data_IF_570030168165
#
_entry.id   IF_570030168165
#
_cell.length_a   1.000
_cell.length_b   1.000
_cell.length_c   1.000
_cell.angle_alpha   90.00
_cell.angle_beta   90.00
_cell.angle_gamma   90.00
#
_symmetry.space_group_name_H-M   'P 1'
#
loop_
_entity.id
_entity.type
_entity.pdbx_description
1 polymer ?
#
# COMPACT_ATOMS: atom_id res chain seq x y z
N UNK A 1 -27.83 -9.71 38.98
CA UNK A 1 -26.12 -9.13 38.27
C UNK A 1 -26.29 -9.98 36.87
N UNK A 2 -26.47 -8.90 35.94
CA UNK A 2 -26.58 -9.28 34.19
C UNK A 2 -24.92 -8.83 34.09
N UNK A 3 -24.22 -10.10 33.90
CA UNK A 3 -23.01 -9.40 33.61
C UNK A 3 -23.44 -9.44 31.65
N UNK A 4 -23.65 -8.79 31.16
CA UNK A 4 -23.10 -8.43 29.57
C UNK A 4 -21.96 -9.34 29.09
N UNK A 5 -22.06 -9.48 27.81
CA UNK A 5 -21.11 -10.08 27.05
C UNK A 5 -19.73 -9.63 26.92
N UNK A 6 -18.58 -9.77 27.95
CA UNK A 6 -17.34 -9.39 27.62
C UNK A 6 -16.44 -9.66 26.64
N UNK A 7 -17.42 -9.74 25.58
CA UNK A 7 -16.36 -10.45 24.05
C UNK A 7 -15.89 -8.77 23.38
N UNK A 8 -14.37 -9.56 23.20
CA UNK A 8 -13.85 -8.61 22.24
C UNK A 8 -13.73 -8.89 20.99
N UNK A 9 -14.12 -8.10 20.02
CA UNK A 9 -13.69 -8.40 18.73
C UNK A 9 -12.99 -7.62 17.79
N UNK A 10 -12.03 -8.20 16.81
CA UNK A 10 -10.87 -7.41 16.38
C UNK A 10 -11.23 -7.46 14.77
N UNK A 11 -10.95 -6.42 13.99
CA UNK A 11 -11.10 -6.54 12.51
C UNK A 11 -9.62 -6.78 12.06
N UNK A 12 -9.07 -7.89 11.46
CA UNK A 12 -8.34 -8.51 11.00
C UNK A 12 -8.39 -7.69 9.35
N UNK A 13 -9.22 -8.53 8.71
CA UNK A 13 -9.30 -7.92 7.55
C UNK A 13 -10.84 -7.64 7.16
N UNK A 14 -11.05 -6.17 6.29
CA UNK A 14 -9.83 -5.40 5.66
C UNK A 14 -9.28 -4.58 6.26
N UNK A 15 -7.39 -4.02 6.05
CA UNK A 15 -7.32 -2.83 6.95
C UNK A 15 -7.97 -1.89 7.19
N UNK A 16 -7.58 -0.82 7.73
CA UNK A 16 -8.26 1.01 8.04
C UNK A 16 -7.64 1.30 6.65
N UNK A 17 -8.08 2.19 5.65
CA UNK A 17 -8.35 3.18 4.54
C UNK A 17 -8.23 1.68 2.80
N UNK A 18 -8.72 0.51 3.48
CA UNK A 18 -8.90 -0.49 2.26
C UNK A 18 -9.96 0.04 1.33
N UNK A 19 -9.71 0.09 -0.51
CA UNK A 19 -10.57 0.69 -1.27
C UNK A 19 -11.52 -0.53 -1.35
N UNK A 20 -13.02 -0.32 -1.61
CA UNK A 20 -14.06 -1.34 -1.37
C UNK A 20 -14.29 -0.78 -3.44
N UNK A 21 -14.33 -1.57 -4.10
CA UNK A 21 -14.87 -2.06 -5.53
C UNK A 21 -16.05 -2.72 -5.82
N UNK A 22 -15.67 -4.11 -4.33
CA UNK A 22 -16.60 -5.13 -4.95
C UNK A 22 -16.58 -5.87 -4.03
N UNK A 23 -17.23 -6.95 -3.87
CA UNK A 23 -17.18 -7.71 -2.59
C UNK A 23 -15.63 -7.90 -1.75
N UNK A 24 -15.88 -7.28 -0.67
CA UNK A 24 -14.33 -7.66 0.40
C UNK A 24 -15.10 -8.00 1.84
N UNK A 25 -14.20 -9.18 1.84
CA UNK A 25 -14.26 -10.65 2.70
C UNK A 25 -13.72 -9.31 4.16
N UNK A 26 -14.68 -9.35 5.33
CA UNK A 26 -14.40 -9.13 6.84
C UNK A 26 -13.94 -10.20 7.17
N UNK A 27 -12.81 -10.44 7.76
CA UNK A 27 -12.39 -11.09 8.71
C UNK A 27 -12.11 -10.67 9.92
N UNK A 28 -12.77 -11.14 11.42
CA UNK A 28 -12.37 -10.56 12.37
C UNK A 28 -11.88 -11.97 13.57
N UNK A 29 -11.13 -11.24 14.32
CA UNK A 29 -10.43 -12.29 15.53
C UNK A 29 -11.71 -12.08 16.73
N UNK A 30 -12.33 -13.14 17.56
CA UNK A 30 -13.09 -12.71 18.92
C UNK A 30 -12.46 -13.65 19.82
N UNK A 31 -12.40 -12.73 20.98
CA UNK A 31 -12.24 -13.18 22.54
C UNK A 31 -13.04 -13.15 23.20
N UNK A 32 -13.83 -14.63 23.48
CA UNK A 32 -14.72 -14.54 24.39
C UNK A 32 -16.21 -14.83 23.82
N UNK A 33 -16.44 -15.59 22.64
CA UNK A 33 -17.28 -15.73 21.63
C UNK A 33 -18.79 -16.24 22.53
N UNK A 34 -18.63 -17.35 23.29
CA UNK A 34 -19.05 -18.00 24.03
C UNK A 34 -21.02 -17.25 24.03
N UNK A 35 -20.56 -15.57 24.66
CA UNK A 35 -22.24 -15.15 25.18
C UNK A 35 -22.57 -14.21 23.69
N UNK A 36 -22.06 -14.50 22.75
CA UNK A 36 -22.21 -14.07 21.45
C UNK A 36 -23.62 -13.88 20.84
N UNK A 37 -24.47 -13.67 20.64
CA UNK A 37 -26.43 -14.27 19.96
C UNK A 37 -25.46 -13.67 18.12
N UNK A 38 -24.98 -12.19 18.26
CA UNK A 38 -25.00 -11.44 16.54
C UNK A 38 -23.66 -10.43 17.00
N UNK A 39 -23.28 -10.42 16.02
CA UNK A 39 -21.84 -9.39 15.19
C UNK A 39 -23.11 -8.36 14.21
N UNK A 40 -23.21 -7.53 14.70
CA UNK A 40 -23.47 -6.32 13.90
C UNK A 40 -22.89 -5.73 13.40
N UNK A 41 -22.48 -5.88 11.50
CA UNK A 41 -20.82 -4.39 10.99
C UNK A 41 -21.91 -3.26 10.58
N UNK A 42 -21.13 -2.36 10.45
CA UNK A 42 -21.87 -1.02 10.39
C UNK A 42 -21.09 0.30 9.65
N UNK A 43 -21.70 0.62 8.33
CA UNK A 43 -20.77 1.52 7.64
C UNK A 43 -21.40 2.87 8.23
N UNK A 44 -20.52 3.77 8.68
CA UNK A 44 -21.12 5.30 9.26
C UNK A 44 -22.46 5.33 9.97
N UNK A 45 -22.17 3.79 10.47
CA UNK A 45 -23.30 4.09 11.87
C UNK A 45 -24.50 2.95 11.56
N UNK A 46 -24.95 2.73 10.25
CA UNK A 46 -25.62 1.88 9.66
C UNK A 46 -25.17 0.79 9.61
N UNK A 47 -25.73 -0.25 9.76
CA UNK A 47 -26.11 -2.13 9.88
C UNK A 47 -26.10 -2.26 8.30
N UNK A 48 -24.63 -2.60 7.96
CA UNK A 48 -24.53 -3.31 6.61
C UNK A 48 -24.71 -4.99 6.38
N UNK A 49 -24.18 -5.69 7.44
CA UNK A 49 -24.19 -7.13 7.18
C UNK A 49 -24.15 -7.33 8.75
N UNK A 50 -24.85 -8.96 9.21
CA UNK A 50 -24.54 -9.57 10.56
C UNK A 50 -24.17 -10.55 10.02
N UNK A 51 -23.61 -10.85 11.45
CA UNK A 51 -22.94 -12.75 11.61
C UNK A 51 -23.31 -12.94 12.49
N UNK A 52 -24.16 -14.28 12.55
CA UNK A 52 -24.62 -15.07 13.88
C UNK A 52 -24.06 -16.19 14.68
N UNK A 53 -23.02 -16.67 13.51
CA UNK A 53 -21.94 -17.79 13.47
C UNK A 53 -20.50 -17.61 13.38
N UNK A 54 -19.91 -18.23 14.04
CA UNK A 54 -18.48 -18.03 14.37
C UNK A 54 -18.31 -18.74 12.67
N UNK A 55 -16.97 -18.28 12.13
CA UNK A 55 -15.64 -17.63 12.56
C UNK A 55 -16.49 -15.74 12.43
N UNK A 56 -17.39 -16.05 12.21
CA UNK A 56 -18.56 -14.48 12.29
C UNK A 56 -17.47 -13.75 10.95
N UNK A 57 -17.18 -14.37 10.07
CA UNK A 57 -16.63 -13.51 8.95
C UNK A 57 -17.45 -13.60 8.40
N UNK A 58 -17.73 -12.30 7.27
CA UNK A 58 -18.85 -11.45 6.60
C UNK A 58 -17.95 -11.37 5.21
N UNK A 59 -19.02 -11.22 4.23
CA UNK A 59 -18.97 -10.97 2.85
C UNK A 59 -19.35 -9.11 2.61
N UNK A 60 -18.58 -8.48 2.63
CA UNK A 60 -19.07 -7.38 2.83
C UNK A 60 -19.47 -6.39 1.12
N UNK A 61 -20.56 -6.42 0.07
CA UNK A 61 -20.99 -6.08 -0.82
C UNK A 61 -21.66 -5.00 -1.26
N UNK A 62 -20.67 -4.08 -1.65
CA UNK A 62 -20.94 -2.61 -2.00
C UNK A 62 -22.57 -2.22 -2.53
N UNK A 63 -22.71 -3.51 -3.63
CA UNK A 63 -24.05 -3.40 -4.64
C UNK A 63 -25.10 -3.82 -4.01
N UNK A 64 -24.70 -4.15 -2.71
CA UNK A 64 -25.98 -4.08 -1.51
C UNK A 64 -26.56 -3.06 -1.12
N UNK A 65 -25.76 -2.06 -0.50
CA UNK A 65 -25.73 -0.43 -0.13
C UNK A 65 -26.82 0.43 -0.92
N UNK A 66 -27.57 1.51 -0.51
CA UNK A 66 -27.85 2.47 -1.31
C UNK A 66 -26.68 3.42 -1.38
N UNK A 67 -26.14 3.88 -2.32
CA UNK A 67 -25.07 3.99 -2.94
C UNK A 67 -24.03 5.16 -2.24
N UNK A 68 -23.08 4.60 -1.07
CA UNK A 68 -22.79 5.22 0.02
C UNK A 68 -21.90 6.57 -0.19
N UNK A 69 -21.66 6.79 -1.55
CA UNK A 69 -20.85 7.58 -2.24
C UNK A 69 -19.67 7.44 -1.85
N UNK A 70 -18.71 7.78 -3.44
CA UNK A 70 -17.49 7.84 -2.96
C UNK A 70 -16.69 8.77 -1.59
N UNK A 71 -15.88 8.05 -0.63
CA UNK A 71 -15.08 8.67 -0.02
C UNK A 71 -14.45 7.86 1.01
N UNK A 72 -14.26 8.14 2.17
CA UNK A 72 -14.07 6.65 3.12
C UNK A 72 -14.92 7.14 4.67
N UNK A 73 -15.33 5.98 4.37
CA UNK A 73 -16.53 5.33 5.94
C UNK A 73 -16.47 4.78 6.99
N UNK A 74 -16.19 4.51 8.16
CA UNK A 74 -16.15 4.16 9.18
C UNK A 74 -17.08 2.48 9.56
N UNK A 75 -15.97 1.60 9.17
CA UNK A 75 -16.45 0.45 9.61
C UNK A 75 -16.33 -0.32 10.91
N UNK A 76 -17.69 0.08 12.06
CA UNK A 76 -17.59 -0.19 13.16
C UNK A 76 -18.38 -1.76 13.21
N UNK A 77 -18.25 -2.29 14.59
CA UNK A 77 -18.31 -3.60 15.44
C UNK A 77 -19.66 -3.37 16.46
N UNK A 78 -20.87 -3.83 16.20
CA UNK A 78 -21.40 -4.03 17.15
C UNK A 78 -21.74 -5.44 17.80
N UNK A 79 -21.53 -5.97 18.82
CA UNK A 79 -21.83 -7.29 19.67
C UNK A 79 -23.62 -6.91 20.17
N UNK A 80 -24.23 -7.99 19.99
CA UNK A 80 -25.64 -8.90 20.77
C UNK A 80 -25.39 -9.78 21.73
N UNK A 81 -25.35 -9.85 22.31
CA UNK A 81 -25.77 -11.06 23.65
C UNK A 81 -26.92 -11.44 23.44
N UNK A 82 -27.06 -12.75 24.10
CA UNK A 82 -28.35 -13.27 24.39
C UNK A 82 -29.38 -12.82 25.31
N UNK A 83 -29.10 -11.40 25.78
CA UNK A 83 -29.96 -11.01 26.38
C UNK A 83 -30.55 -9.44 25.92
N UNK A 84 -30.16 -9.66 24.41
CA UNK A 84 -30.55 -8.68 23.82
C UNK A 84 -29.79 -7.29 24.10
N UNK A 85 -28.76 -7.70 25.09
CA UNK A 85 -27.71 -6.43 25.16
C UNK A 85 -26.53 -5.62 24.37
N UNK A 86 -26.67 -4.69 23.30
CA UNK A 86 -25.66 -4.04 22.19
C UNK A 86 -24.66 -3.53 22.94
N UNK A 87 -23.30 -4.13 22.58
CA UNK A 87 -22.11 -3.43 23.00
C UNK A 87 -21.27 -2.91 21.57
N UNK A 88 -21.37 -1.34 21.18
CA UNK A 88 -19.95 -1.20 20.22
C UNK A 88 -18.54 -1.60 20.49
N UNK A 89 -18.06 -2.13 19.77
CA UNK A 89 -16.84 -2.62 20.04
C UNK A 89 -15.30 -1.31 19.79
N UNK A 90 -14.41 -0.94 20.12
CA UNK A 90 -13.26 -0.05 20.37
C UNK A 90 -12.53 -0.01 18.49
N UNK A 91 -12.50 -0.96 18.33
CA UNK A 91 -12.04 -0.70 16.88
C UNK A 91 -13.12 -0.28 15.92
N UNK A 92 -12.36 0.64 14.94
CA UNK A 92 -12.99 1.52 13.72
C UNK A 92 -11.98 1.58 13.20
N UNK A 93 -12.23 1.00 11.53
CA UNK A 93 -11.25 0.89 10.67
C UNK A 93 -12.02 1.58 9.09
N UNK A 94 -11.19 2.37 8.49
CA UNK A 94 -12.13 3.02 7.61
C UNK A 94 -11.91 2.27 6.17
N UNK A 95 -13.17 2.29 5.36
CA UNK A 95 -13.45 1.69 3.98
C UNK A 95 -13.66 3.09 3.10
N UNK A 96 -12.57 2.88 1.79
CA UNK A 96 -12.29 3.96 1.01
C UNK A 96 -13.90 3.29 0.25
N UNK A 97 -14.92 3.94 -0.01
CA UNK A 97 -15.63 3.33 -1.39
C UNK A 97 -15.47 3.89 -2.75
N UNK A 98 -15.18 3.39 -3.60
CA UNK A 98 -14.92 3.97 -5.50
C UNK A 98 -15.80 3.82 -6.07
N UNK A 99 -17.13 4.54 -6.41
CA UNK A 99 -17.73 3.80 -6.97
C UNK A 99 -17.63 4.32 -8.94
N UNK A 100 -16.31 4.48 -9.00
CA UNK A 100 -15.79 4.19 -10.60
C UNK A 100 -15.71 3.28 -11.20
N UNK A 101 -17.13 2.43 -11.63
CA UNK A 101 -17.51 1.75 -12.37
C UNK A 101 -18.61 0.46 -11.95
N UNK A 102 -19.61 0.90 -11.86
CA UNK A 102 -20.59 0.06 -12.44
C UNK A 102 -22.17 0.76 -12.81
N UNK A 103 -22.32 0.97 -13.80
CA UNK A 103 -23.79 1.11 -14.17
C UNK A 103 -23.84 -0.74 -14.78
N UNK A 104 -25.45 -0.87 -14.15
CA UNK A 104 -25.69 -2.30 -14.38
C UNK A 104 -26.28 -2.06 -15.66
N UNK A 105 -25.84 -2.66 -16.40
CA UNK A 105 -26.49 -2.62 -17.98
C UNK A 105 -26.94 -3.91 -18.45
N UNK A 106 -28.04 -3.81 -17.97
CA UNK A 106 -29.02 -5.41 -18.36
C UNK A 106 -29.33 -6.05 -19.67
N UNK A 107 -29.37 -7.24 -19.45
CA UNK A 107 -30.24 -7.88 -20.66
C UNK A 107 -28.48 -8.83 -21.02
N UNK A 108 -29.19 -10.18 -21.01
CA UNK A 108 -30.06 -11.51 -21.27
C UNK A 108 -29.85 -12.90 -20.17
N UNK A 109 -31.24 -13.00 -19.74
CA UNK A 109 -32.16 -14.17 -19.91
C UNK A 109 -31.24 -15.83 -19.05
N UNK A 110 -31.48 -16.53 -17.94
CA UNK A 110 -30.96 -17.54 -17.70
C UNK A 110 -32.14 -18.62 -18.02
N UNK A 111 -31.52 -19.62 -18.61
CA UNK A 111 -32.53 -21.24 -17.81
C UNK A 111 -31.50 -21.89 -16.88
N UNK A 112 -32.76 -23.14 -16.53
CA UNK A 112 -32.71 -23.13 -14.80
C UNK A 112 -32.27 -24.19 -14.28
N UNK A 113 -32.22 -24.04 -13.29
CA UNK A 113 -31.63 -25.01 -11.67
C UNK A 113 -32.30 -26.39 -12.64
N UNK A 114 -31.34 -27.35 -12.64
CA UNK A 114 -31.80 -28.79 -12.23
C UNK A 114 -30.27 -28.93 -11.27
N UNK A 115 -31.03 -29.46 -9.93
CA UNK A 115 -30.77 -30.18 -8.60
C UNK A 115 -30.18 -31.46 -8.64
N UNK A 116 -29.22 -31.85 -8.15
CA UNK A 116 -28.52 -33.06 -8.18
C UNK A 116 -27.15 -33.62 -7.78
N UNK A 117 -26.99 -33.86 -6.63
CA UNK A 117 -25.73 -33.95 -5.88
C UNK A 117 -24.89 -35.20 -6.34
N UNK A 118 -24.21 -36.08 -5.20
CA UNK A 118 -22.49 -35.55 -5.31
C UNK A 118 -21.46 -36.33 -5.59
N UNK A 119 -19.94 -35.71 -6.08
CA UNK A 119 -19.06 -36.57 -6.60
C UNK A 119 -17.53 -36.26 -6.96
N UNK A 120 -16.81 -36.84 -6.07
CA UNK A 120 -15.12 -36.92 -5.60
C UNK A 120 -14.71 -37.07 -7.22
N UNK A 121 -14.13 -36.07 -8.09
CA UNK A 121 -12.77 -35.77 -8.42
C UNK A 121 -11.80 -34.78 -8.53
N UNK A 122 -10.49 -34.47 -7.64
CA UNK A 122 -9.97 -33.77 -8.43
C UNK A 122 -9.12 -33.43 -9.50
N UNK A 123 -9.32 -32.42 -10.71
CA UNK A 123 -8.86 -31.89 -11.78
C UNK A 123 -8.11 -30.99 -12.12
N UNK A 124 -6.62 -31.09 -12.11
CA UNK A 124 -5.43 -30.31 -12.13
C UNK A 124 -5.52 -29.42 -13.31
N UNK A 125 -5.32 -28.02 -12.98
CA UNK A 125 -5.61 -26.88 -13.64
C UNK A 125 -5.79 -25.41 -14.11
N UNK A 126 -5.23 -24.24 -12.83
CA UNK A 126 -5.47 -23.36 -12.88
C UNK A 126 -4.55 -22.67 -12.09
N UNK A 127 -3.17 -22.84 -12.06
CA UNK A 127 -2.63 -21.84 -11.14
C UNK A 127 -1.70 -21.01 -12.12
N UNK A 128 -2.78 -19.83 -11.53
CA UNK A 128 -2.13 -18.47 -12.26
C UNK A 128 -0.88 -18.45 -11.15
N UNK A 129 0.57 -19.02 -11.55
CA UNK A 129 1.22 -18.88 -10.59
C UNK A 129 1.76 -17.71 -9.84
N UNK A 130 1.20 -17.95 -8.49
CA UNK A 130 1.97 -16.88 -7.26
C UNK A 130 3.44 -17.20 -7.42
N UNK A 131 3.74 -16.07 -7.23
CA UNK A 131 5.57 -16.05 -7.33
C UNK A 131 6.24 -16.44 -6.09
N UNK A 132 6.64 -17.48 -5.75
CA UNK A 132 7.04 -18.42 -4.65
C UNK A 132 7.83 -17.12 -3.64
N UNK A 133 7.83 -17.56 -2.10
CA UNK A 133 8.91 -16.97 -1.64
C UNK A 133 10.35 -17.28 -1.89
N UNK A 134 11.03 -18.10 -2.41
CA UNK A 134 12.21 -18.05 -2.73
C UNK A 134 12.74 -17.47 -3.98
N UNK A 135 11.54 -16.85 -5.06
CA UNK A 135 11.57 -16.08 -6.08
C UNK A 135 11.48 -14.30 -5.72
N UNK A 136 11.05 -14.08 -4.41
CA UNK A 136 10.76 -13.04 -3.72
C UNK A 136 12.02 -12.34 -3.54
N UNK A 137 12.80 -13.47 -2.87
CA UNK A 137 14.64 -13.84 -2.44
C UNK A 137 15.03 -12.96 -3.22
N UNK A 138 15.50 -13.85 -4.22
CA UNK A 138 15.91 -13.73 -5.35
C UNK A 138 15.63 -12.45 -6.20
N UNK A 139 14.36 -11.52 -6.51
CA UNK A 139 14.01 -10.77 -6.63
C UNK A 139 14.79 -9.29 -5.90
N UNK A 140 14.50 -10.07 -4.67
CA UNK A 140 14.79 -8.83 -3.47
C UNK A 140 16.43 -8.58 -3.26
N UNK A 141 17.14 -9.41 -3.84
CA UNK A 141 18.58 -9.45 -3.72
C UNK A 141 18.97 -8.83 -5.39
N UNK A 142 18.13 -9.18 -6.44
CA UNK A 142 18.91 -8.66 -7.50
C UNK A 142 18.08 -6.94 -7.68
N UNK A 143 16.97 -6.47 -6.66
CA UNK A 143 16.35 -5.47 -6.76
C UNK A 143 17.84 -4.37 -6.31
N UNK A 144 18.65 -4.93 -4.64
CA UNK A 144 19.36 -4.48 -4.05
C UNK A 144 20.86 -3.97 -4.86
N UNK A 145 21.23 -5.23 -5.54
CA UNK A 145 22.56 -5.27 -6.55
C UNK A 145 22.24 -3.78 -7.30
N UNK A 146 20.60 -3.58 -8.04
CA UNK A 146 20.60 -2.01 -8.92
C UNK A 146 21.10 -0.71 -7.84
N UNK A 147 21.50 -1.11 -6.71
CA UNK A 147 21.31 -0.01 -5.87
C UNK A 147 22.75 0.68 -5.56
N UNK A 148 23.83 0.16 -6.26
CA UNK A 148 25.01 0.20 -6.32
C UNK A 148 25.94 1.04 -5.55
N UNK A 149 24.94 2.06 -4.34
CA UNK A 149 25.63 2.73 -3.72
C UNK A 149 26.00 2.16 -2.29
N UNK A 150 25.00 1.20 -2.12
CA UNK A 150 24.52 0.30 -0.79
C UNK A 150 25.76 -0.56 -0.98
N UNK A 151 26.43 -0.80 0.26
CA UNK A 151 27.61 -2.07 0.47
C UNK A 151 27.53 -3.02 1.16
N UNK A 152 25.81 -2.69 1.38
CA UNK A 152 25.43 -3.61 2.86
C UNK A 152 25.25 -4.80 2.27
N UNK A 153 25.33 -6.36 2.74
CA UNK A 153 24.99 -7.49 2.55
C UNK A 153 24.15 -7.56 3.01
N UNK A 154 23.03 -7.22 2.79
CA UNK A 154 21.22 -8.00 3.52
C UNK A 154 21.17 -8.82 3.54
N UNK A 155 20.64 -9.18 4.68
CA UNK A 155 20.02 -11.01 5.17
C UNK A 155 18.46 -10.45 4.96
N UNK A 156 17.98 -11.58 4.19
CA UNK A 156 16.23 -11.88 3.81
C UNK A 156 15.97 -12.26 4.75
N UNK A 157 15.17 -12.02 6.11
CA UNK A 157 14.05 -12.33 6.59
C UNK A 157 12.93 -13.14 6.17
N UNK A 158 12.67 -14.05 6.83
CA UNK A 158 11.27 -15.18 5.91
C UNK A 158 9.96 -14.48 6.32
N UNK A 159 9.56 -13.76 7.43
CA UNK A 159 8.89 -12.93 7.58
C UNK A 159 8.53 -11.60 6.89
N UNK A 160 9.57 -10.84 6.23
CA UNK A 160 9.81 -9.93 5.44
C UNK A 160 9.62 -10.64 3.64
N UNK A 161 9.71 -11.68 3.70
CA UNK A 161 10.02 -12.22 2.44
C UNK A 161 8.36 -12.07 1.76
N UNK A 162 7.70 -12.88 2.93
CA UNK A 162 6.18 -13.21 3.04
C UNK A 162 5.53 -12.16 2.83
N UNK A 163 5.56 -10.93 3.85
CA UNK A 163 5.11 -9.71 3.83
C UNK A 163 5.14 -8.87 2.52
N UNK A 164 6.63 -9.11 1.63
CA UNK A 164 6.53 -8.38 0.29
C UNK A 164 6.13 -9.22 -0.85
N UNK A 165 6.00 -10.74 -0.59
CA UNK A 165 5.14 -11.64 -1.55
C UNK A 165 3.61 -10.97 -1.35
N UNK A 166 3.01 -10.84 -0.21
CA UNK A 166 1.51 -10.53 -0.46
C UNK A 166 1.41 -9.54 -0.77
N UNK A 167 2.19 -8.41 -0.46
CA UNK A 167 2.14 -6.65 -1.22
C UNK A 167 2.20 -6.58 -2.60
N UNK A 168 2.82 -7.46 -3.10
CA UNK A 168 3.14 -7.59 -4.72
C UNK A 168 1.59 -7.68 -5.74
N UNK A 169 0.76 -7.94 -5.06
CA UNK A 169 -0.60 -8.46 -5.84
C UNK A 169 -1.53 -6.53 -5.67
N UNK A 170 -0.70 -5.30 -4.96
CA UNK A 170 -0.79 -4.23 -4.81
C UNK A 170 -0.19 -3.49 -6.32
N UNK A 171 0.93 -3.96 -6.72
CA UNK A 171 1.71 -3.65 -8.09
C UNK A 171 1.91 -4.29 -9.07
N UNK A 172 0.62 -5.91 -9.00
CA UNK A 172 0.39 -6.37 -10.20
C UNK A 172 -0.72 -6.20 -11.12
N UNK A 173 -0.55 -4.63 -11.48
CA UNK A 173 -1.84 -4.22 -12.17
C UNK A 173 -0.47 -3.54 -13.55
N UNK A 174 -1.55 -3.81 -14.25
CA UNK A 174 -0.57 -3.48 -15.93
C UNK A 174 -0.59 -1.93 -15.87
N UNK A 175 0.48 -1.42 -17.08
CA UNK A 175 0.44 -0.01 -17.08
C UNK A 175 1.27 0.72 -16.45
N UNK A 176 2.55 0.33 -15.38
CA UNK A 176 3.31 1.05 -14.60
C UNK A 176 3.98 1.70 -15.62
N UNK A 177 4.71 0.85 -16.75
CA UNK A 177 5.89 1.65 -17.65
C UNK A 177 5.10 2.71 -18.19
N UNK A 178 3.64 2.73 -18.61
CA UNK A 178 3.10 3.56 -19.05
C UNK A 178 2.81 5.08 -18.36
N UNK A 179 2.33 4.78 -17.27
CA UNK A 179 2.06 5.68 -16.50
C UNK A 179 3.43 6.28 -15.75
N UNK A 180 4.44 5.98 -15.79
CA UNK A 180 6.01 6.48 -15.59
C UNK A 180 6.53 7.27 -16.50
N UNK A 181 6.50 6.97 -17.84
CA UNK A 181 7.15 7.23 -19.21
C UNK A 181 7.04 8.66 -19.18
N UNK A 182 6.04 9.58 -19.04
CA UNK A 182 5.59 11.17 -18.78
C UNK A 182 6.59 11.86 -18.09
N UNK A 183 6.83 11.13 -16.96
CA UNK A 183 7.94 11.53 -15.79
C UNK A 183 9.15 11.37 -16.10
N UNK A 184 9.38 10.62 -16.95
CA UNK A 184 10.96 9.98 -17.15
C UNK A 184 12.32 11.05 -17.14
N UNK A 185 11.93 12.05 -17.85
CA UNK A 185 12.98 13.40 -18.10
C UNK A 185 12.95 13.88 -16.41
N UNK A 186 12.07 14.48 -15.98
CA UNK A 186 11.70 14.98 -14.95
C UNK A 186 12.75 14.08 -13.41
N UNK A 187 12.19 12.90 -13.52
CA UNK A 187 13.09 12.21 -12.28
C UNK A 187 14.55 11.82 -13.00
N UNK A 188 14.59 11.60 -14.63
CA UNK A 188 16.38 11.04 -15.03
C UNK A 188 16.54 12.45 -14.68
N UNK A 189 16.39 13.78 -14.56
CA UNK A 189 16.89 14.66 -14.71
C UNK A 189 17.59 15.26 -13.04
N UNK A 190 16.25 14.92 -12.11
CA UNK A 190 16.57 15.81 -10.73
C UNK A 190 17.25 14.63 -10.07
N UNK A 191 16.82 12.86 -9.90
CA UNK A 191 17.29 12.11 -9.05
C UNK A 191 18.85 11.80 -9.81
N UNK A 192 19.24 11.55 -11.06
CA UNK A 192 20.55 10.84 -11.68
C UNK A 192 21.09 12.18 -11.78
N UNK A 193 20.40 12.90 -12.90
CA UNK A 193 21.75 13.96 -13.10
C UNK A 193 22.18 14.97 -12.18
N UNK A 194 21.34 15.97 -11.46
CA UNK A 194 21.78 16.90 -10.53
C UNK A 194 21.89 15.88 -9.29
N UNK A 195 21.71 14.68 -8.40
CA UNK A 195 21.90 14.33 -6.95
C UNK A 195 22.43 13.48 -7.09
N UNK A 196 23.16 12.58 -8.15
CA UNK A 196 23.72 11.59 -8.49
C UNK A 196 23.32 10.19 -7.99
N UNK A 197 21.91 10.15 -7.73
CA UNK A 197 21.11 8.99 -6.82
C UNK A 197 21.43 7.69 -7.85
N UNK A 198 21.24 6.44 -7.30
CA UNK A 198 21.00 4.96 -7.67
C UNK A 198 20.06 5.31 -8.85
N UNK A 199 19.90 4.89 -9.89
CA UNK A 199 19.36 5.04 -10.77
C UNK A 199 17.87 4.26 -10.81
N UNK A 200 17.26 3.37 -9.96
CA UNK A 200 16.15 2.63 -9.88
C UNK A 200 15.37 3.63 -8.92
N UNK A 201 16.05 4.80 -7.90
CA UNK A 201 15.52 5.25 -6.61
C UNK A 201 14.37 5.72 -6.68
N UNK A 202 14.41 6.89 -7.91
CA UNK A 202 13.25 7.85 -8.26
C UNK A 202 12.04 6.83 -8.49
N UNK A 203 12.45 6.11 -9.39
CA UNK A 203 10.92 5.27 -10.16
C UNK A 203 10.47 4.52 -9.20
N UNK A 204 11.30 3.67 -8.12
CA UNK A 204 10.92 3.06 -7.23
C UNK A 204 10.36 3.26 -6.25
N UNK A 205 10.57 4.55 -5.59
CA UNK A 205 9.98 5.60 -4.86
C UNK A 205 8.58 5.82 -5.21
N UNK A 206 8.64 6.42 -6.47
CA UNK A 206 7.00 6.72 -7.18
C UNK A 206 6.14 6.13 -6.94
N UNK A 207 6.33 4.58 -7.90
CA UNK A 207 6.00 3.60 -7.72
C UNK A 207 5.15 3.10 -6.34
N UNK A 208 6.41 2.74 -5.00
CA UNK A 208 5.66 2.49 -4.01
C UNK A 208 4.62 3.13 -3.08
N UNK A 209 4.61 4.66 -3.26
CA UNK A 209 4.18 5.56 -2.91
C UNK A 209 2.95 6.12 -3.61
N UNK A 210 2.99 6.35 -4.96
CA UNK A 210 2.00 7.01 -5.52
C UNK A 210 1.02 5.97 -6.74
N UNK A 211 1.51 4.50 -6.94
CA UNK A 211 1.52 3.94 -8.14
C UNK A 211 1.81 4.65 -9.22
N UNK A 212 2.46 6.16 -9.38
CA UNK A 212 2.44 6.47 -10.46
C UNK A 212 1.15 7.44 -11.21
N UNK A 213 0.06 7.65 -10.15
CA UNK A 213 -1.22 8.42 -9.98
C UNK A 213 -0.34 9.77 -8.87
N UNK A 214 -1.21 10.60 -10.12
CA UNK A 214 -0.99 12.08 -9.27
C UNK A 214 -2.43 12.06 -8.57
N UNK A 215 -2.33 12.67 -7.32
CA UNK A 215 -3.36 12.92 -6.34
C UNK A 215 -3.36 13.94 -6.72
N UNK A 216 -5.15 14.28 -7.29
CA UNK A 216 -5.54 15.02 -8.24
C UNK A 216 -5.04 15.77 -9.36
N UNK A 217 -6.71 14.99 -10.43
CA UNK A 217 -6.62 15.51 -11.35
C UNK A 217 -6.83 16.85 -11.66
N UNK A 218 -7.12 17.32 -13.09
CA UNK A 218 -6.78 18.89 -13.44
C UNK A 218 -8.11 19.65 -13.25
N UNK A 219 -8.95 19.34 -12.33
CA UNK A 219 -10.23 20.11 -11.15
C UNK A 219 -10.73 19.96 -10.18
N UNK A 220 -9.56 19.73 -9.23
CA UNK A 220 -9.30 19.94 -7.76
C UNK A 220 -9.47 21.17 -7.22
N UNK A 221 -9.66 21.63 -6.64
CA UNK A 221 -9.80 23.10 -6.27
C UNK A 221 -8.29 23.42 -5.52
N UNK A 222 -7.67 23.95 -5.60
CA UNK A 222 -6.35 24.48 -4.93
C UNK A 222 -6.48 25.20 -3.55
N UNK A 223 -7.09 24.03 -2.74
CA UNK A 223 -7.08 24.22 -1.30
C UNK A 223 -5.62 24.09 -0.98
N UNK A 224 -4.75 25.23 -0.74
CA UNK A 224 -3.41 24.80 -0.11
C UNK A 224 -3.67 24.45 1.04
N UNK A 225 -4.01 23.34 1.69
CA UNK A 225 -3.70 22.54 1.98
C UNK A 225 -2.44 21.99 2.02
N UNK A 226 -1.47 23.12 2.61
CA UNK A 226 0.15 22.38 2.87
C UNK A 226 0.39 20.84 3.57
N UNK A 227 -0.32 20.68 4.36
CA UNK A 227 -0.31 19.30 4.91
C UNK A 227 -0.56 17.77 4.23
N UNK A 228 -1.37 18.04 2.95
CA UNK A 228 -1.79 17.14 1.80
C UNK A 228 -0.34 16.51 1.41
N UNK A 229 -0.15 15.25 1.22
CA UNK A 229 0.61 14.61 0.39
C UNK A 229 0.19 14.81 -0.87
N UNK A 230 1.21 15.41 -1.61
CA UNK A 230 0.99 16.11 -3.30
C UNK A 230 2.41 15.19 -4.34
N UNK A 231 2.10 14.87 -5.55
CA UNK A 231 2.99 14.38 -6.38
C UNK A 231 3.54 12.96 -6.03
N UNK A 232 4.00 12.66 -7.13
CA UNK A 232 4.44 11.20 -7.11
C UNK A 232 5.17 10.41 -6.04
N UNK A 233 5.54 11.43 -5.30
CA UNK A 233 6.73 11.25 -4.13
C UNK A 233 5.92 11.34 -2.72
N UNK A 234 4.89 11.67 -2.62
CA UNK A 234 3.39 12.09 -2.12
C UNK A 234 4.33 12.65 -0.85
N UNK A 235 5.14 14.18 -0.88
CA UNK A 235 5.70 14.76 -0.01
C UNK A 235 4.50 16.12 0.04
N UNK A 236 4.70 16.89 1.52
CA UNK A 236 3.43 17.67 1.57
C UNK A 236 4.65 18.97 1.38
N UNK A 237 3.73 20.07 0.97
CA UNK A 237 4.55 21.77 1.05
C UNK A 237 4.99 22.33 1.77
N UNK A 238 4.29 21.98 3.40
CA UNK A 238 4.98 22.20 4.35
C UNK A 238 6.45 21.59 4.84
N UNK A 239 6.40 19.94 4.53
CA UNK A 239 7.64 19.62 4.62
C UNK A 239 8.90 19.64 3.33
N UNK A 240 8.44 20.50 2.26
CA UNK A 240 9.77 20.99 1.49
C UNK A 240 10.25 22.35 2.00
N UNK A 241 8.72 23.19 2.53
CA UNK A 241 9.57 24.27 2.38
C UNK A 241 10.31 24.46 3.99
N UNK A 242 10.06 23.84 4.84
CA UNK A 242 10.70 23.69 6.05
C UNK A 242 11.88 23.02 6.83
N UNK A 243 11.64 22.49 5.02
CA UNK A 243 13.50 21.67 4.99
C UNK A 243 14.12 22.15 3.94
N UNK A 244 13.98 23.61 3.66
CA UNK A 244 14.48 23.95 2.47
C UNK A 244 14.47 23.33 1.23
N UNK A 245 13.92 22.71 0.56
CA UNK A 245 13.74 21.66 -0.73
C UNK A 245 13.32 21.89 -1.82
N UNK A 246 12.68 23.08 -1.31
CA UNK A 246 11.53 24.14 -2.24
C UNK A 246 12.47 24.69 -3.28
N UNK A 247 13.52 25.50 -2.98
CA UNK A 247 14.26 26.68 -3.29
C UNK A 247 14.79 26.61 -4.96
N UNK A 248 14.35 25.71 -5.39
CA UNK A 248 14.37 25.32 -7.37
C UNK A 248 13.28 25.26 -7.84
N UNK A 249 12.18 25.53 -7.39
CA UNK A 249 11.14 25.03 -8.03
C UNK A 249 10.29 25.90 -8.94
N UNK A 250 11.35 27.01 -8.84
CA UNK A 250 10.65 28.30 -9.28
C UNK A 250 9.94 28.79 -9.14
N UNK A 251 8.27 28.94 -10.22
CA UNK A 251 6.91 29.16 -9.61
C UNK A 251 5.99 28.02 -9.28
N UNK A 252 6.67 26.72 -10.04
CA UNK A 252 5.68 25.50 -9.68
C UNK A 252 5.52 24.91 -7.95
N UNK A 253 4.63 24.13 -7.93
CA UNK A 253 4.18 23.37 -6.80
C UNK A 253 4.35 21.86 -6.94
N UNK A 254 4.03 21.20 -5.82
CA UNK A 254 4.37 19.38 -5.86
C UNK A 254 3.02 19.11 -6.94
N UNK A 255 1.93 19.74 -6.88
CA UNK A 255 1.02 19.28 -7.52
C UNK A 255 0.96 19.33 -8.78
N UNK A 256 2.14 20.29 -9.37
CA UNK A 256 1.78 20.50 -11.06
C UNK A 256 1.76 19.02 -11.69
N UNK A 257 1.58 19.07 -12.83
CA UNK A 257 1.33 18.16 -13.86
C UNK A 257 2.45 17.33 -14.12
N UNK A 258 3.67 18.36 -14.24
CA UNK A 258 4.71 18.38 -14.78
C UNK A 258 5.72 17.59 -13.88
N UNK A 259 4.98 17.45 -12.40
CA UNK A 259 6.12 16.71 -12.03
C UNK A 259 7.42 17.24 -11.48
N UNK A 260 7.87 17.88 -12.01
CA UNK A 260 9.46 18.81 -12.18
C UNK A 260 9.67 19.33 -10.71
N UNK A 261 8.80 20.30 -9.75
CA UNK A 261 9.14 20.47 -8.48
C UNK A 261 9.14 19.53 -7.79
N UNK A 262 7.92 18.45 -7.66
CA UNK A 262 8.17 17.22 -6.67
C UNK A 262 9.05 16.50 -7.16
N UNK A 263 9.49 16.25 -8.25
CA UNK A 263 10.71 15.37 -8.79
C UNK A 263 12.08 16.21 -8.26
N UNK A 264 12.42 17.91 -8.21
CA UNK A 264 13.54 18.14 -7.64
C UNK A 264 13.41 18.16 -5.91
N UNK A 265 12.51 18.15 -5.25
CA UNK A 265 12.05 18.12 -3.64
C UNK A 265 12.90 16.64 -3.42
N UNK A 266 11.76 15.88 -4.24
CA UNK A 266 11.93 14.28 -4.13
C UNK A 266 13.49 13.82 -3.86
N UNK A 267 13.94 14.33 -4.97
CA UNK A 267 15.46 13.66 -4.82
C UNK A 267 16.91 14.53 -3.95
N UNK A 268 16.28 15.53 -3.77
CA UNK A 268 17.24 16.68 -3.02
C UNK A 268 17.12 16.12 -1.19
N UNK A 269 15.58 15.64 -1.18
CA UNK A 269 15.17 14.33 0.15
C UNK A 269 16.14 13.64 0.64
N UNK A 270 16.18 12.65 -0.94
CA UNK A 270 16.77 11.50 -1.08
C UNK A 270 18.45 11.52 -1.16
N UNK A 271 18.72 12.53 -1.60
CA UNK A 271 20.11 12.89 -1.43
C UNK A 271 20.70 12.86 0.43
N UNK A 272 19.91 13.56 0.96
CA UNK A 272 19.90 14.19 2.31
C UNK A 272 20.24 12.68 3.13
N UNK A 273 18.68 11.74 2.61
CA UNK A 273 18.40 10.54 3.37
C UNK A 273 19.49 9.64 3.01
N UNK A 274 19.85 9.26 1.83
CA UNK A 274 20.22 8.34 1.52
C UNK A 274 21.64 8.17 0.98
N UNK A 275 22.41 9.40 0.96
CA UNK A 275 23.79 9.55 0.76
C UNK A 275 24.16 10.35 1.42
N UNK A 276 24.04 11.27 2.34
CA UNK A 276 24.57 12.04 3.71
C UNK A 276 24.11 11.00 5.05
N UNK A 277 23.07 11.00 4.62
CA UNK A 277 22.61 10.21 6.31
C UNK A 277 22.84 8.56 6.48
N UNK A 278 22.32 8.13 5.27
CA UNK A 278 22.47 6.92 5.51
C UNK A 278 23.71 6.10 4.70
N UNK A 279 24.53 6.80 3.76
CA UNK A 279 26.21 6.93 3.18
C UNK A 279 26.00 6.07 2.48
N UNK A 280 24.86 5.34 1.37
CA UNK A 280 24.62 4.94 0.68
C UNK A 280 23.64 3.49 1.40
N UNK A 281 23.28 3.43 2.89
CA UNK A 281 22.39 1.96 2.70
C UNK A 281 20.70 2.46 2.89
N UNK A 282 20.60 1.86 1.51
CA UNK A 282 19.23 2.41 0.79
C UNK A 282 17.82 2.01 2.05
N UNK A 283 18.25 0.65 2.46
CA UNK A 283 17.06 0.02 2.96
C UNK A 283 16.80 1.06 3.93
N UNK A 284 17.82 1.29 5.25
CA UNK A 284 17.40 2.11 6.27
C UNK A 284 16.88 3.51 5.83
N UNK A 285 17.42 3.74 4.89
CA UNK A 285 17.06 6.03 4.09
C UNK A 285 15.50 5.28 3.77
N UNK A 286 15.40 3.86 2.90
CA UNK A 286 13.83 3.97 2.81
C UNK A 286 12.96 3.83 3.94
N UNK A 287 13.07 3.23 4.99
CA UNK A 287 12.64 3.19 5.84
C UNK A 287 12.22 4.52 6.73
N UNK A 288 13.17 5.49 6.81
CA UNK A 288 12.63 6.75 7.18
C UNK A 288 12.20 7.60 6.13
N UNK A 289 11.97 7.52 4.77
CA UNK A 289 11.54 8.01 3.80
C UNK A 289 10.15 8.74 3.77
N UNK A 290 10.17 10.04 4.02
CA UNK A 290 8.70 10.80 4.70
C UNK A 290 8.98 10.95 6.14
N UNK A 291 9.77 10.87 7.06
CA UNK A 291 10.21 11.67 8.45
C UNK A 291 11.42 12.96 7.92
N UNK A 292 10.95 13.81 8.98
CA UNK A 292 12.10 14.65 9.40
C UNK A 292 13.32 14.31 9.57
N UNK A 293 14.60 15.08 8.65
CA UNK A 293 15.93 14.79 8.45
C UNK A 293 16.34 14.77 9.64
N UNK A 294 15.84 15.42 10.74
CA UNK A 294 16.38 15.51 12.52
C UNK A 294 15.77 14.35 13.11
N UNK A 295 14.74 13.79 12.76
CA UNK A 295 14.27 12.55 13.43
C UNK A 295 14.88 11.23 12.58
N UNK A 296 15.40 11.44 11.83
CA UNK A 296 15.88 10.40 10.65
C UNK A 296 17.20 9.87 11.59
N UNK A 297 17.96 11.16 11.66
CA UNK A 297 19.34 11.43 12.09
C UNK A 297 19.05 10.88 13.56
N UNK A 298 18.52 11.33 14.78
CA UNK A 298 18.10 10.85 15.60
C UNK A 298 17.58 9.20 15.77
N UNK A 299 17.19 8.64 14.91
CA UNK A 299 17.04 7.33 14.84
C UNK A 299 18.18 7.17 14.31
N UNK A 300 18.90 7.16 13.38
CA UNK A 300 20.07 6.77 12.90
C UNK A 300 21.40 6.47 14.32
N UNK A 301 20.88 7.15 15.55
CA UNK A 301 22.53 6.97 16.20
C UNK A 301 21.44 6.19 17.30
N UNK A 302 20.64 5.30 17.36
CA UNK A 302 20.36 4.57 18.17
C UNK A 302 20.71 2.90 16.89
N UNK A 303 20.90 2.74 15.75
CA UNK A 303 21.11 1.78 15.25
C UNK A 303 21.91 1.22 15.81
N UNK A 304 22.29 -0.40 15.53
CA UNK A 304 23.28 -0.81 16.39
C UNK A 304 24.54 -0.76 14.72
N UNK A 305 25.72 -1.58 15.23
CA UNK A 305 26.63 -1.61 14.33
C UNK A 305 26.38 -2.39 13.21
N UNK A 306 26.23 -3.37 13.15
CA UNK A 306 25.74 -4.45 12.53
C UNK A 306 23.92 -4.38 12.21
N UNK A 307 24.04 -3.63 10.61
CA UNK A 307 22.60 -3.55 10.23
C UNK A 307 22.75 -4.68 8.48
N UNK A 308 23.51 -6.13 8.96
CA UNK A 308 22.90 -6.74 7.80
C UNK A 308 21.66 -7.62 7.91
N UNK A 309 20.93 -7.78 9.31
CA UNK A 309 19.54 -8.07 9.49
C UNK A 309 19.07 -7.45 9.82
N UNK A 310 18.58 -6.61 8.66
CA UNK A 310 18.02 -4.81 8.81
C UNK A 310 16.07 -5.13 9.41
N UNK A 311 15.40 -6.47 9.41
CA UNK A 311 14.40 -6.73 10.01
C UNK A 311 14.44 -7.12 11.36
N UNK A 312 15.15 -7.33 11.83
CA UNK A 312 15.47 -7.22 12.73
C UNK A 312 15.77 -6.46 13.92
N UNK A 313 16.42 -5.29 13.28
CA UNK A 313 16.69 -3.58 13.55
C UNK A 313 15.45 -3.18 13.82
N UNK A 314 14.83 -3.04 12.35
CA UNK A 314 13.85 -2.25 11.85
C UNK A 314 12.41 -2.91 12.68
N UNK A 315 12.13 -2.02 13.66
CA UNK A 315 10.72 -2.43 14.69
C UNK A 315 9.78 -1.56 14.64
N UNK A 316 9.30 -0.63 13.99
CA UNK A 316 8.45 0.23 13.81
C UNK A 316 7.66 0.07 12.77
N UNK A 317 6.20 -0.48 12.77
CA UNK A 317 5.31 -0.85 11.89
C UNK A 317 5.28 -0.02 10.45
N UNK A 318 4.98 1.16 10.77
CA UNK A 318 5.59 2.35 9.36
C UNK A 318 6.59 2.08 8.69
N UNK A 319 7.52 2.05 9.40
CA UNK A 319 9.47 1.98 8.88
C UNK A 319 9.20 0.20 7.88
N UNK A 320 8.58 -0.47 8.61
CA UNK A 320 8.29 -1.87 8.10
C UNK A 320 7.72 -1.80 6.80
N UNK A 321 6.76 -1.49 7.08
CA UNK A 321 5.39 -1.03 6.00
C UNK A 321 6.05 -0.07 4.26
N UNK A 322 7.03 0.55 4.97
CA UNK A 322 7.45 1.22 3.59
C UNK A 322 8.62 0.47 2.70
N UNK A 323 9.87 -0.32 3.83
CA UNK A 323 10.25 -0.79 3.41
C UNK A 323 9.54 -1.94 2.47
N UNK A 324 8.83 -2.81 3.26
CA UNK A 324 7.70 -3.48 2.33
C UNK A 324 7.30 -3.23 0.66
N UNK A 325 6.61 -1.89 0.98
CA UNK A 325 5.94 -1.44 -0.28
C UNK A 325 6.98 -1.15 -1.36
N UNK A 326 8.58 -0.69 -0.88
CA UNK A 326 9.41 -0.25 -1.73
C UNK A 326 9.67 -1.23 -2.54
N UNK A 327 9.69 -2.42 -1.90
CA UNK A 327 10.59 -3.98 -2.07
C UNK A 327 9.90 -4.44 -3.27
N UNK A 328 8.27 -4.36 -2.99
CA UNK A 328 7.34 -4.92 -3.56
C UNK A 328 7.05 -4.20 -5.23
N UNK A 329 6.94 -2.96 -4.92
CA UNK A 329 6.90 -2.09 -6.26
C UNK A 329 8.34 -2.13 -7.31
N UNK A 330 9.27 -2.17 -6.62
CA UNK A 330 10.63 -2.17 -7.30
C UNK A 330 10.98 -4.15 -8.08
N UNK A 331 10.46 -4.95 -6.94
CA UNK A 331 10.10 -6.24 -7.59
C UNK A 331 9.34 -6.42 -8.64
N UNK A 332 8.22 -6.02 -8.59
CA UNK A 332 7.56 -6.03 -9.70
C UNK A 332 7.64 -4.80 -11.17
N UNK A 333 7.70 -3.96 -10.56
CA UNK A 333 8.15 -2.79 -12.11
C UNK A 333 9.50 -3.02 -12.37
N UNK A 334 10.04 -4.24 -11.93
CA UNK A 334 11.47 -4.52 -12.81
C UNK A 334 10.81 -5.71 -13.16
N UNK A 335 10.32 -6.68 -12.84
CA UNK A 335 9.47 -8.15 -13.80
C UNK A 335 8.33 -8.10 -14.09
N UNK A 336 7.87 -7.15 -14.57
CA UNK A 336 6.28 -6.98 -14.77
C UNK A 336 5.73 -8.41 -15.36
N UNK A 337 6.40 -9.10 -15.95
CA UNK A 337 6.16 -10.55 -16.93
C UNK A 337 6.23 -11.86 -16.24
N UNK A 338 7.05 -11.74 -14.72
CA UNK A 338 6.72 -12.82 -13.70
C UNK A 338 4.88 -12.67 -12.90
N UNK A 339 4.83 -11.62 -13.04
CA UNK A 339 3.48 -11.22 -12.07
C UNK A 339 2.26 -10.97 -13.38
N UNK A 340 2.37 -11.42 -14.27
CA UNK A 340 1.36 -11.73 -15.65
C UNK A 340 1.03 -10.78 -16.08
N UNK A 341 1.74 -9.28 -16.13
CA UNK A 341 2.29 -8.59 -16.70
C UNK A 341 2.38 -8.42 -18.36
N UNK A 342 2.12 -9.01 -19.03
CA UNK A 342 2.35 -9.24 -20.32
C UNK A 342 2.55 -8.00 -21.07
N UNK A 343 1.93 -7.23 -21.49
CA UNK A 343 1.67 -5.35 -22.00
C UNK A 343 2.53 -4.74 -21.29
N UNK A 344 3.27 -4.84 -20.05
CA UNK A 344 4.22 -3.84 -19.66
C UNK A 344 5.36 -4.11 -19.51
N UNK A 345 6.51 -2.72 -19.60
CA UNK A 345 7.73 -3.37 -19.66
C UNK A 345 8.67 -2.70 -18.45
N UNK A 346 9.89 -3.50 -17.88
CA UNK A 346 10.48 -2.94 -17.11
C UNK A 346 10.53 -1.96 -16.89
N UNK A 347 10.65 -1.23 -15.50
CA UNK A 347 11.07 0.37 -15.32
C UNK A 347 12.22 0.34 -15.87
N UNK A 348 13.31 -0.55 -15.99
CA UNK A 348 14.59 -0.20 -15.95
C UNK A 348 14.75 0.15 -17.08
N UNK A 349 14.00 -0.10 -18.35
CA UNK A 349 13.94 0.49 -19.50
C UNK A 349 13.80 2.31 -19.48
N UNK A 350 13.32 3.10 -18.78
CA UNK A 350 13.06 4.23 -18.41
C UNK A 350 14.31 5.15 -18.19
N UNK A 351 15.07 4.72 -17.63
CA UNK A 351 16.68 5.05 -16.53
C UNK A 351 17.93 4.34 -17.68
N UNK A 352 18.67 5.23 -17.98
CA UNK A 352 20.10 5.00 -18.03
C UNK A 352 20.72 3.68 -17.78
N UNK A 353 21.47 2.80 -18.08
CA UNK A 353 21.98 1.49 -17.50
C UNK A 353 23.35 1.86 -17.09
N UNK A 354 24.08 1.81 -16.11
CA UNK A 354 24.90 2.12 -16.17
C UNK A 354 26.30 1.67 -16.63
#
# INVERSE_FOLDING_TARGET
SGGGCEATVRIVSPQSGTTVRGPVPIRVEVEGAKCIERISYQVDGEEVIAAETSPFDVLLDPSKFPDPGPGSHPLTIVVEDQEGNKKLQDESIDLAFDTSGSTPGASDTPPPLEEGQPGSNPQPGNASASVSVLEIRDFSIRLAKEFSSSKTEYKYDSDFLREVQARTSEYAVEGFYERARPFRDAINTSFIGEQGLDQPLGYVLAMSRSRFVLARGRNAPATGDATAPEGLWQMTQAFAQSNGYSGRCGTETLSEQSQRCAALVAAAYSKALFVSLFEGDFVYAVACFGMAPQQAGEWRTRLPPDRSDFWKVINSPEQRERVVRFFAAGIVGQNPQKFGLTRDRPLASLYPKK
#
